data_IF_147771499254
#
_entry.id   IF_147771499254
#
_cell.length_a   1.000
_cell.length_b   1.000
_cell.length_c   1.000
_cell.angle_alpha   90.00
_cell.angle_beta   90.00
_cell.angle_gamma   90.00
#
_symmetry.space_group_name_H-M   'P 1'
#
loop_
_entity.id
_entity.type
_entity.pdbx_description
1 polymer ?
#
# COMPACT_ATOMS: atom_id res chain seq x y z
N UNK A 1 -27.14 -33.88 48.20
CA UNK A 1 -26.52 -32.56 47.97
C UNK A 1 -27.67 -31.77 47.63
N UNK A 2 -28.07 -30.72 47.86
CA UNK A 2 -29.44 -29.90 47.01
C UNK A 2 -28.26 -29.26 45.80
N UNK A 3 -28.87 -29.18 44.36
CA UNK A 3 -28.03 -28.59 43.26
C UNK A 3 -28.12 -26.77 43.70
N UNK A 4 -26.59 -26.86 43.66
CA UNK A 4 -26.11 -25.43 43.94
C UNK A 4 -26.72 -24.69 42.34
N UNK A 5 -26.90 -23.20 42.65
CA UNK A 5 -27.18 -23.13 41.48
C UNK A 5 -26.72 -21.07 41.16
N UNK A 6 -25.82 -20.90 39.81
CA UNK A 6 -25.47 -20.05 39.86
C UNK A 6 -26.33 -18.38 40.16
N UNK A 7 -25.77 -17.38 40.57
CA UNK A 7 -26.69 -16.28 41.14
C UNK A 7 -26.63 -15.82 39.69
N UNK A 8 -27.53 -14.98 39.12
CA UNK A 8 -27.56 -13.79 37.94
C UNK A 8 -27.41 -12.48 38.21
N UNK A 9 -27.80 -12.12 39.86
CA UNK A 9 -27.19 -10.68 39.94
C UNK A 9 -26.40 -9.76 39.81
N UNK A 10 -26.42 -9.23 38.60
CA UNK A 10 -25.48 -8.42 38.21
C UNK A 10 -24.17 -8.29 39.24
N UNK A 11 -22.81 -8.69 39.42
CA UNK A 11 -21.50 -8.50 39.80
C UNK A 11 -21.74 -9.72 40.88
N UNK A 12 -22.44 -10.34 41.14
CA UNK A 12 -22.37 -11.56 41.82
C UNK A 12 -21.23 -12.86 41.83
N UNK A 13 -22.11 -13.31 40.66
CA UNK A 13 -21.84 -14.71 40.22
C UNK A 13 -21.35 -15.88 40.85
N UNK A 14 -21.72 -16.34 41.99
CA UNK A 14 -21.39 -17.29 43.15
C UNK A 14 -22.97 -17.94 43.07
N UNK A 15 -21.96 -19.28 43.37
CA UNK A 15 -23.51 -20.52 43.62
C UNK A 15 -23.68 -20.74 44.89
N UNK A 16 -24.88 -20.84 44.78
CA UNK A 16 -26.05 -20.95 46.25
C UNK A 16 -26.80 -21.84 46.17
N UNK A 17 -27.17 -22.17 47.38
CA UNK A 17 -28.81 -23.22 47.54
C UNK A 17 -29.80 -22.32 47.67
N UNK A 18 -30.76 -22.60 46.58
CA UNK A 18 -32.28 -22.25 46.71
C UNK A 18 -32.89 -22.40 47.93
N UNK A 19 -32.49 -23.59 48.57
CA UNK A 19 -33.06 -23.97 49.66
C UNK A 19 -32.75 -23.25 51.12
N UNK A 20 -31.57 -22.68 50.73
CA UNK A 20 -31.27 -22.18 52.10
C UNK A 20 -30.34 -20.69 51.57
N UNK A 21 -30.91 -19.81 50.81
CA UNK A 21 -30.57 -18.69 50.52
C UNK A 21 -30.89 -17.27 51.99
N UNK A 22 -29.36 -17.10 51.85
CA UNK A 22 -29.17 -15.91 52.54
C UNK A 22 -28.83 -14.19 51.97
N UNK A 23 -28.83 -13.28 52.83
CA UNK A 23 -28.75 -12.39 52.24
C UNK A 23 -27.31 -11.67 52.02
N UNK A 24 -26.08 -12.82 51.69
CA UNK A 24 -25.22 -12.62 51.47
C UNK A 24 -24.50 -12.04 49.94
N UNK A 25 -25.58 -11.94 49.14
CA UNK A 25 -25.51 -11.76 47.99
C UNK A 25 -24.95 -10.35 48.15
N UNK A 26 -23.44 -9.82 47.20
CA UNK A 26 -23.27 -8.47 47.11
C UNK A 26 -23.54 -8.07 45.67
N UNK A 27 -24.11 -7.60 45.41
CA UNK A 27 -24.71 -7.35 43.41
C UNK A 27 -24.92 -5.44 43.33
N UNK A 28 -24.95 -5.62 41.78
CA UNK A 28 -25.64 -4.04 41.52
C UNK A 28 -26.51 -4.28 41.11
N UNK A 29 -27.95 -3.26 41.25
CA UNK A 29 -28.77 -3.48 40.96
C UNK A 29 -29.38 -2.42 39.76
N UNK A 30 -28.84 -1.84 39.46
CA UNK A 30 -28.08 -1.00 38.50
C UNK A 30 -28.12 -2.08 37.11
N UNK A 31 -27.85 -1.16 36.06
CA UNK A 31 -27.53 -0.90 34.60
C UNK A 31 -26.21 -0.51 34.28
N UNK A 32 -25.36 -0.91 33.55
CA UNK A 32 -24.05 -0.62 33.29
C UNK A 32 -24.04 0.60 31.85
N UNK A 33 -23.51 1.64 32.41
CA UNK A 33 -23.34 2.88 31.30
C UNK A 33 -21.97 2.81 31.12
N UNK A 34 -22.02 3.70 29.78
CA UNK A 34 -20.85 4.33 29.33
C UNK A 34 -20.79 5.03 28.50
N UNK A 35 -20.10 5.81 29.10
CA UNK A 35 -20.11 7.82 28.53
C UNK A 35 -18.98 7.76 28.66
N UNK A 36 -18.53 8.92 27.58
CA UNK A 36 -17.06 9.61 27.87
C UNK A 36 -15.76 9.01 28.56
N UNK A 37 -15.42 7.81 27.58
CA UNK A 37 -14.55 6.82 28.04
C UNK A 37 -14.93 6.56 29.41
N UNK A 38 -15.38 6.67 30.30
CA UNK A 38 -16.06 5.74 31.85
C UNK A 38 -16.82 5.15 31.35
N UNK A 39 -16.61 4.35 32.47
CA UNK A 39 -17.53 2.88 32.43
C UNK A 39 -18.20 2.90 33.59
N UNK A 40 -19.30 2.46 34.22
CA UNK A 40 -20.19 2.72 35.86
C UNK A 40 -21.24 1.99 35.57
N UNK A 41 -21.73 1.65 37.07
CA UNK A 41 -22.97 0.94 37.51
C UNK A 41 -23.60 2.41 37.39
N UNK A 42 -25.44 2.64 37.15
CA UNK A 42 -26.23 3.32 37.48
C UNK A 42 -26.56 3.50 38.91
N UNK A 43 -26.48 2.57 39.85
CA UNK A 43 -26.87 1.94 40.99
C UNK A 43 -25.40 2.69 42.34
N UNK A 44 -24.21 3.08 41.38
CA UNK A 44 -23.16 3.44 42.51
C UNK A 44 -22.42 4.68 41.15
N UNK A 45 -21.42 5.62 42.47
CA UNK A 45 -20.68 6.32 41.51
C UNK A 45 -19.67 5.81 41.58
N UNK A 46 -19.29 4.04 41.04
CA UNK A 46 -17.87 4.05 40.90
C UNK A 46 -18.04 3.77 39.57
N UNK A 47 -16.99 3.94 38.91
CA UNK A 47 -16.78 4.67 37.73
C UNK A 47 -14.79 3.97 37.41
N UNK A 48 -14.87 3.85 35.94
CA UNK A 48 -13.51 3.02 35.80
C UNK A 48 -13.15 3.67 34.03
N UNK A 49 -12.10 3.36 33.86
CA UNK A 49 -11.74 4.03 32.31
C UNK A 49 -11.55 2.68 31.83
N UNK A 50 -11.02 1.68 32.25
CA UNK A 50 -10.66 -0.01 31.67
C UNK A 50 -11.60 -0.28 32.05
N UNK A 51 -11.93 -1.57 30.89
CA UNK A 51 -13.33 -2.31 31.05
C UNK A 51 -12.57 -3.62 32.21
N UNK A 52 -11.47 -4.00 32.69
CA UNK A 52 -11.63 -4.91 33.48
C UNK A 52 -11.47 -4.41 34.59
N UNK A 53 -11.24 -3.43 35.07
CA UNK A 53 -11.39 -2.60 36.80
C UNK A 53 -12.79 -2.82 36.34
N UNK A 54 -13.45 -2.20 35.51
CA UNK A 54 -15.25 -1.82 35.50
C UNK A 54 -16.00 -2.91 35.84
N UNK A 55 -15.52 -4.59 35.21
CA UNK A 55 -16.21 -5.76 35.52
C UNK A 55 -15.98 -6.44 36.91
N UNK A 56 -14.12 -5.92 37.42
CA UNK A 56 -13.96 -6.11 39.21
C UNK A 56 -14.62 -4.98 39.93
N UNK A 57 -15.40 -3.98 39.35
CA UNK A 57 -16.25 -3.25 40.49
C UNK A 57 -17.26 -4.28 41.38
N UNK A 58 -17.21 -4.18 43.10
CA UNK A 58 -18.13 -4.95 43.64
C UNK A 58 -19.34 -4.35 43.56
N UNK A 59 -20.34 -5.23 44.14
CA UNK A 59 -21.70 -4.88 44.09
C UNK A 59 -21.88 -3.79 45.57
N UNK A 60 -22.89 -3.10 44.96
CA UNK A 60 -22.79 -1.99 45.93
C UNK A 60 -24.16 -2.17 46.79
N UNK A 61 -24.82 -3.27 46.49
CA UNK A 61 -26.07 -3.96 47.34
C UNK A 61 -26.12 -5.08 47.60
N UNK A 62 -26.68 -5.65 49.16
CA UNK A 62 -26.61 -6.53 49.51
C UNK A 62 -27.88 -7.12 49.46
N UNK A 63 -28.16 -8.91 49.37
CA UNK A 63 -29.74 -8.98 49.08
C UNK A 63 -29.66 -10.55 49.32
N UNK A 64 -30.62 -11.18 48.39
CA UNK A 64 -30.82 -12.46 48.28
C UNK A 64 -30.37 -13.00 47.06
N UNK A 65 -29.71 -14.13 46.82
CA UNK A 65 -29.47 -14.62 45.45
C UNK A 65 -30.45 -14.82 44.09
N UNK A 66 -30.26 -14.97 43.20
CA UNK A 66 -31.31 -15.24 42.27
C UNK A 66 -30.70 -15.79 41.35
N UNK A 67 -31.53 -17.26 40.88
CA UNK A 67 -31.31 -17.83 39.78
C UNK A 67 -32.08 -17.37 38.57
N UNK A 68 -32.82 -16.20 38.51
CA UNK A 68 -33.63 -15.88 37.86
C UNK A 68 -32.27 -15.28 36.39
N UNK A 69 -32.36 -15.93 35.37
CA UNK A 69 -31.87 -14.98 34.51
C UNK A 69 -32.05 -13.61 34.35
N UNK A 70 -31.26 -12.75 34.08
CA UNK A 70 -32.31 -11.41 33.50
C UNK A 70 -32.33 -11.07 32.03
N UNK A 71 -33.49 -11.03 31.71
CA UNK A 71 -33.62 -10.86 29.99
C UNK A 71 -32.58 -10.53 29.30
N UNK A 72 -32.30 -10.88 28.74
CA UNK A 72 -31.49 -10.25 27.40
C UNK A 72 -31.50 -8.98 27.66
N UNK A 73 -30.59 -7.72 26.79
CA UNK A 73 -31.16 -6.60 26.71
C UNK A 73 -32.05 -6.57 25.54
N UNK A 74 -33.44 -5.90 25.20
CA UNK A 74 -33.79 -5.67 24.00
C UNK A 74 -32.77 -4.85 23.45
N UNK A 75 -32.32 -5.12 22.24
CA UNK A 75 -31.70 -3.83 21.10
C UNK A 75 -32.95 -3.18 21.19
N UNK A 76 -32.05 -2.03 21.42
CA UNK A 76 -33.69 -0.57 21.49
C UNK A 76 -34.09 -0.65 19.78
N UNK A 77 -35.63 -1.03 19.87
CA UNK A 77 -36.38 -0.73 18.46
C UNK A 77 -36.49 0.75 18.91
N UNK A 78 -35.91 1.54 17.89
CA UNK A 78 -36.06 2.64 17.78
C UNK A 78 -37.64 2.99 17.96
N UNK A 79 -38.13 3.93 18.50
CA UNK A 79 -39.10 4.45 19.38
C UNK A 79 -39.83 5.27 17.76
N UNK A 80 -40.87 4.92 17.33
CA UNK A 80 -41.65 5.37 16.67
C UNK A 80 -42.05 7.12 16.44
N UNK A 81 -42.50 7.07 17.91
CA UNK A 81 -43.15 7.79 18.43
C UNK A 81 -42.88 10.09 18.26
N UNK A 82 -42.28 9.72 16.87
CA UNK A 82 -41.41 10.98 16.63
C UNK A 82 -41.33 10.94 14.61
N UNK A 83 -42.28 10.45 13.96
CA UNK A 83 -43.04 10.49 12.81
C UNK A 83 -43.78 11.56 12.95
N UNK A 84 -42.91 13.03 12.45
CA UNK A 84 -43.30 13.55 11.28
C UNK A 84 -43.95 13.25 10.45
N UNK A 85 -45.08 13.22 9.64
CA UNK A 85 -45.75 12.62 8.29
C UNK A 85 -44.65 12.23 7.58
N UNK A 86 -45.04 11.49 6.17
CA UNK A 86 -43.92 11.53 5.20
C UNK A 86 -44.54 12.44 4.53
N UNK A 87 -44.20 13.83 4.40
CA UNK A 87 -43.72 14.52 3.58
C UNK A 87 -42.46 13.78 2.54
N UNK A 88 -42.36 14.00 1.88
CA UNK A 88 -40.70 13.57 1.06
C UNK A 88 -40.05 14.47 1.35
N UNK A 89 -39.72 14.44 2.27
CA UNK A 89 -38.31 15.09 2.92
C UNK A 89 -37.34 14.30 1.91
N UNK A 90 -36.83 14.67 1.05
CA UNK A 90 -35.26 14.87 0.37
C UNK A 90 -34.44 14.83 1.37
N UNK A 91 -33.86 13.83 1.60
CA UNK A 91 -32.54 13.95 2.24
C UNK A 91 -31.96 14.68 1.59
N UNK A 92 -31.97 16.32 1.84
CA UNK A 92 -30.63 17.47 1.12
C UNK A 92 -29.72 16.86 2.82
N UNK A 93 -28.93 16.11 2.23
CA UNK A 93 -27.54 16.12 2.74
C UNK A 93 -27.55 16.99 3.22
N UNK A 94 -26.92 17.32 4.19
CA UNK A 94 -26.45 18.96 4.85
C UNK A 94 -25.29 18.80 3.80
N UNK A 95 -25.57 19.96 3.29
CA UNK A 95 -24.30 20.64 2.80
C UNK A 95 -22.97 20.62 3.45
N UNK A 96 -21.83 20.17 3.64
CA UNK A 96 -20.64 20.18 4.25
C UNK A 96 -20.44 21.84 4.93
N UNK A 97 -20.45 22.08 6.11
CA UNK A 97 -20.08 23.37 6.43
C UNK A 97 -19.31 24.10 6.39
N UNK A 98 -18.50 23.54 5.28
CA UNK A 98 -18.11 24.42 4.16
C UNK A 98 -18.09 24.07 3.11
N UNK A 99 -18.49 24.91 1.70
CA UNK A 99 -18.42 24.60 0.66
C UNK A 99 -17.20 23.84 0.20
N UNK A 100 -16.98 22.33 -0.31
CA UNK A 100 -15.84 21.42 -0.77
C UNK A 100 -15.11 22.56 -1.78
N UNK A 101 -13.80 23.21 -1.96
CA UNK A 101 -13.56 23.46 -2.74
C UNK A 101 -13.34 22.72 -4.02
N UNK A 102 -13.68 23.64 -5.72
CA UNK A 102 -14.12 23.19 -6.81
C UNK A 102 -12.15 22.68 -7.01
N UNK A 103 -12.34 21.06 -7.43
CA UNK A 103 -11.05 20.59 -7.87
C UNK A 103 -10.31 21.37 -9.24
N UNK A 104 -9.09 22.05 -8.83
CA UNK A 104 -8.85 22.56 -10.38
C UNK A 104 -8.10 21.20 -11.17
N UNK A 105 -8.43 21.46 -12.77
CA UNK A 105 -7.70 20.58 -13.41
C UNK A 105 -6.59 20.08 -13.40
N UNK A 106 -6.47 19.03 -13.71
CA UNK A 106 -4.95 17.80 -13.78
C UNK A 106 -3.98 18.26 -14.77
N UNK A 107 -4.40 19.16 -15.46
CA UNK A 107 -2.90 20.11 -16.48
C UNK A 107 -2.63 21.47 -16.36
N UNK A 108 -3.24 21.82 -14.61
CA UNK A 108 -2.79 22.92 -14.25
C UNK A 108 -1.47 23.32 -14.36
N UNK A 109 -0.49 24.24 -14.64
CA UNK A 109 0.66 24.75 -14.71
C UNK A 109 1.26 24.47 -13.34
N UNK A 110 2.67 23.04 -13.97
CA UNK A 110 3.14 23.36 -12.51
C UNK A 110 4.49 23.69 -11.90
N UNK A 111 4.10 24.07 -10.91
CA UNK A 111 5.24 24.50 -10.31
C UNK A 111 6.55 24.02 -9.42
N UNK A 112 7.65 24.45 -10.00
CA UNK A 112 8.56 23.78 -9.17
C UNK A 112 8.93 24.15 -8.03
N UNK A 113 8.98 23.36 -6.79
CA UNK A 113 9.34 23.81 -5.85
C UNK A 113 10.82 23.85 -5.26
N UNK A 114 11.65 25.15 -4.83
CA UNK A 114 13.04 25.54 -4.09
C UNK A 114 13.29 24.59 -3.13
N UNK A 115 13.86 23.57 -3.28
CA UNK A 115 14.38 22.46 -2.52
C UNK A 115 15.34 23.13 -1.21
N UNK A 116 15.05 23.03 0.06
CA UNK A 116 15.78 23.25 1.08
C UNK A 116 16.53 21.48 1.11
N UNK A 117 18.42 21.73 1.09
CA UNK A 117 19.08 20.69 0.92
C UNK A 117 20.17 20.78 2.01
N UNK A 118 19.88 19.64 2.61
CA UNK A 118 21.13 19.65 3.73
C UNK A 118 22.30 19.56 4.46
N UNK A 119 22.50 20.59 4.22
CA UNK A 119 24.18 20.99 4.03
C UNK A 119 25.08 19.16 4.59
N UNK A 120 25.09 18.72 5.20
CA UNK A 120 25.71 17.31 5.16
C UNK A 120 25.85 16.81 3.49
N UNK A 121 24.36 16.68 3.40
CA UNK A 121 24.24 16.72 1.94
C UNK A 121 24.79 16.77 1.05
N UNK A 122 24.51 17.72 0.84
CA UNK A 122 24.89 18.99 -0.43
C UNK A 122 26.84 18.25 -0.72
N UNK A 123 27.55 18.78 0.75
CA UNK A 123 28.98 18.34 0.72
C UNK A 123 29.48 16.50 0.32
N UNK A 124 28.26 15.74 0.54
CA UNK A 124 28.40 14.54 0.38
C UNK A 124 28.35 14.27 -1.45
N UNK A 125 27.47 15.12 -1.95
CA UNK A 125 27.06 15.19 -3.51
C UNK A 125 28.35 16.05 -4.13
N UNK A 126 28.57 17.20 -4.07
CA UNK A 126 29.56 17.83 -4.18
C UNK A 126 30.42 17.08 -4.23
N UNK A 127 31.25 16.33 -3.55
CA UNK A 127 32.68 15.58 -3.01
C UNK A 127 32.67 14.56 -4.15
N UNK A 128 31.60 13.89 -4.67
CA UNK A 128 31.31 13.14 -5.10
C UNK A 128 31.91 12.55 -6.57
N UNK A 129 32.57 11.44 -6.50
CA UNK A 129 33.50 11.27 -8.01
C UNK A 129 32.70 11.13 -9.58
N UNK A 130 32.84 11.79 -10.23
CA UNK A 130 31.75 11.84 -11.47
C UNK A 130 32.09 10.30 -12.00
N UNK A 131 31.06 9.05 -11.88
CA UNK A 131 31.66 7.99 -12.37
C UNK A 131 31.14 8.28 -13.73
N UNK A 132 32.13 8.15 -14.82
CA UNK A 132 32.43 8.20 -16.82
C UNK A 132 31.74 6.61 -16.74
N UNK A 133 30.64 6.19 -16.77
CA UNK A 133 30.33 4.32 -17.15
C UNK A 133 30.34 4.89 -18.41
N UNK A 134 31.35 4.34 -19.45
CA UNK A 134 31.76 3.68 -20.61
C UNK A 134 30.47 2.63 -20.70
N UNK A 135 29.24 3.08 -21.48
CA UNK A 135 28.51 2.53 -22.26
C UNK A 135 29.32 1.21 -22.84
N UNK A 136 29.24 0.18 -22.15
CA UNK A 136 29.74 -1.03 -22.61
C UNK A 136 28.31 -1.81 -22.63
N UNK A 137 27.84 -1.80 -24.35
CA UNK A 137 26.76 -2.47 -24.80
C UNK A 137 27.31 -4.16 -24.47
N UNK A 138 26.92 -4.70 -23.75
CA UNK A 138 27.21 -6.12 -23.50
C UNK A 138 26.19 -7.35 -24.38
N UNK A 139 26.57 -7.02 -25.66
CA UNK A 139 25.61 -8.25 -26.77
C UNK A 139 26.95 -9.58 -26.77
N UNK A 140 27.62 -9.18 -25.97
CA UNK A 140 29.14 -10.51 -26.35
C UNK A 140 29.02 -11.09 -24.88
N UNK A 141 28.84 -12.25 -24.95
CA UNK A 141 28.99 -13.41 -23.64
C UNK A 141 30.61 -13.05 -23.17
N UNK A 142 31.70 -12.35 -23.73
CA UNK A 142 32.63 -12.26 -23.66
C UNK A 142 33.13 -11.15 -22.74
N UNK A 143 32.22 -10.33 -22.00
CA UNK A 143 32.27 -9.43 -20.60
C UNK A 143 31.81 -9.53 -19.54
N UNK A 144 31.56 -11.06 -19.36
CA UNK A 144 31.18 -11.60 -18.29
C UNK A 144 32.52 -11.77 -17.61
N UNK A 145 32.37 -10.99 -16.00
CA UNK A 145 33.58 -11.11 -14.77
C UNK A 145 33.28 -12.55 -14.29
N UNK A 146 34.69 -13.88 -14.15
CA UNK A 146 34.76 -14.15 -13.50
C UNK A 146 34.80 -14.17 -11.92
N UNK A 147 33.74 -15.04 -11.47
CA UNK A 147 33.04 -14.69 -10.32
C UNK A 147 31.31 -14.94 -10.43
N UNK A 148 30.79 -14.14 -11.27
CA UNK A 148 29.76 -13.36 -11.96
C UNK A 148 28.70 -14.91 -11.73
N UNK A 149 27.36 -14.99 -10.64
CA UNK A 149 26.90 -15.84 -9.69
C UNK A 149 25.48 -16.25 -11.12
N UNK A 150 24.82 -17.84 -11.38
CA UNK A 150 23.96 -17.88 -12.49
C UNK A 150 22.70 -16.98 -11.23
N UNK A 151 21.76 -16.73 -12.16
CA UNK A 151 20.44 -15.76 -11.76
C UNK A 151 19.20 -16.48 -11.60
N UNK A 152 19.58 -17.57 -12.03
CA UNK A 152 18.40 -18.78 -11.99
C UNK A 152 18.28 -19.01 -10.90
N UNK A 153 17.12 -18.91 -9.99
CA UNK A 153 16.07 -19.13 -9.23
C UNK A 153 16.85 -21.17 -8.32
N UNK A 154 17.69 -21.41 -7.74
CA UNK A 154 18.28 -21.89 -6.83
C UNK A 154 19.36 -22.69 -7.33
N UNK A 155 20.03 -21.82 -8.67
CA UNK A 155 21.09 -22.45 -8.87
C UNK A 155 21.98 -21.58 -8.62
N UNK A 156 23.58 -22.17 -7.56
CA UNK A 156 25.11 -21.64 -7.13
C UNK A 156 25.65 -21.41 -7.53
N UNK A 157 25.82 -22.02 -9.24
CA UNK A 157 26.90 -21.78 -10.11
C UNK A 157 27.70 -20.94 -10.16
N UNK A 158 29.07 -20.36 -10.50
CA UNK A 158 29.61 -19.42 -10.13
C UNK A 158 30.09 -19.50 -11.42
N UNK A 159 30.39 -18.46 -12.77
CA UNK A 159 30.88 -18.35 -14.04
C UNK A 159 32.54 -18.48 -13.80
N UNK A 160 33.59 -19.22 -13.80
CA UNK A 160 34.59 -19.46 -14.41
C UNK A 160 35.28 -18.88 -15.14
N UNK A 161 34.51 -19.77 -16.56
CA UNK A 161 35.14 -19.15 -17.91
C UNK A 161 34.62 -19.97 -18.96
N UNK A 162 34.34 -19.41 -19.91
CA UNK A 162 33.75 -19.52 -21.27
C UNK A 162 33.66 -21.38 -21.55
N UNK A 163 34.34 -21.62 -21.26
CA UNK A 163 34.79 -23.34 -21.48
C UNK A 163 33.88 -24.30 -20.49
N UNK A 164 33.78 -23.55 -18.80
CA UNK A 164 33.08 -24.33 -18.06
C UNK A 164 31.69 -24.00 -17.88
N UNK A 165 31.11 -23.02 -18.88
CA UNK A 165 29.73 -22.86 -19.12
C UNK A 165 28.57 -23.74 -19.59
N UNK A 166 29.07 -24.65 -20.08
CA UNK A 166 28.47 -25.11 -20.90
C UNK A 166 27.90 -26.81 -20.08
N UNK A 167 28.25 -26.33 -18.81
CA UNK A 167 27.12 -27.13 -17.39
C UNK A 167 25.77 -26.91 -17.58
N UNK A 168 25.10 -27.52 -18.00
CA UNK A 168 23.34 -27.77 -17.29
C UNK A 168 23.07 -27.01 -16.28
N UNK A 169 22.66 -26.15 -16.53
CA UNK A 169 21.97 -25.58 -15.08
C UNK A 169 20.90 -26.30 -14.51
N UNK A 170 20.47 -26.76 -13.48
CA UNK A 170 19.77 -27.09 -12.44
C UNK A 170 18.42 -26.05 -12.30
N UNK A 171 17.97 -25.33 -12.15
CA UNK A 171 16.88 -24.37 -11.60
C UNK A 171 15.69 -24.30 -11.69
N UNK A 172 15.14 -23.36 -10.77
CA UNK A 172 13.17 -23.53 -10.91
C UNK A 172 12.80 -21.69 -11.30
N UNK A 173 11.87 -22.50 -12.31
CA UNK A 173 12.00 -21.23 -13.15
C UNK A 173 10.27 -20.67 -12.83
N UNK A 174 9.96 -20.77 -11.47
CA UNK A 174 8.91 -20.49 -10.51
C UNK A 174 9.14 -19.17 -9.68
N UNK A 175 8.57 -18.61 -8.77
CA UNK A 175 9.28 -17.86 -7.69
C UNK A 175 8.85 -18.43 -6.56
N UNK A 176 10.11 -17.89 -5.74
CA UNK A 176 9.81 -18.57 -3.87
C UNK A 176 8.38 -17.90 -3.43
N UNK A 177 7.31 -18.95 -3.02
CA UNK A 177 6.26 -18.74 -2.51
C UNK A 177 6.83 -18.71 -1.12
N UNK A 178 6.21 -17.82 0.26
CA UNK A 178 6.48 -17.78 1.41
C UNK A 178 5.11 -17.45 2.21
N UNK A 179 4.04 -18.82 2.43
CA UNK A 179 2.75 -18.63 2.95
C UNK A 179 2.75 -19.86 3.96
N UNK A 180 2.09 -19.20 5.04
CA UNK A 180 1.45 -19.91 6.32
C UNK A 180 2.84 -20.87 7.22
N UNK A 181 3.85 -20.45 7.08
CA UNK A 181 5.49 -20.70 7.72
C UNK A 181 5.89 -21.99 6.39
N UNK A 182 5.62 -22.19 5.39
CA UNK A 182 5.78 -22.86 3.97
C UNK A 182 6.58 -21.97 3.17
N UNK A 183 7.99 -22.92 2.90
CA UNK A 183 8.67 -21.99 1.62
C UNK A 183 8.49 -23.06 0.69
N UNK A 184 8.11 -22.32 -0.56
CA UNK A 184 8.67 -23.46 -2.07
C UNK A 184 8.76 -22.41 -3.24
N UNK A 185 9.33 -23.23 -4.04
CA UNK A 185 8.91 -22.74 -5.20
C UNK A 185 7.53 -23.28 -6.24
N UNK A 186 6.84 -22.08 -6.67
CA UNK A 186 5.59 -21.75 -7.64
C UNK A 186 5.43 -23.49 -8.63
N UNK A 187 6.79 -23.51 -9.36
CA UNK A 187 7.25 -24.52 -10.51
C UNK A 187 6.96 -25.83 -9.51
N UNK A 188 7.15 -26.40 -8.88
CA UNK A 188 7.27 -27.49 -8.35
C UNK A 188 6.77 -27.93 -6.83
N UNK A 189 6.15 -26.60 -5.86
CA UNK A 189 5.83 -26.81 -4.74
C UNK A 189 6.07 -27.58 -3.73
N UNK A 190 7.26 -27.32 -3.82
CA UNK A 190 8.34 -29.16 -2.87
C UNK A 190 8.42 -28.12 -1.81
N UNK A 191 7.63 -28.01 -0.25
CA UNK A 191 7.33 -27.53 0.69
C UNK A 191 8.25 -27.56 1.44
N UNK A 192 8.75 -26.72 2.36
CA UNK A 192 9.72 -26.77 3.34
C UNK A 192 9.45 -25.90 4.57
N UNK A 193 9.11 -25.90 6.04
CA UNK A 193 9.34 -25.21 7.17
C UNK A 193 10.77 -24.45 6.99
N UNK A 194 11.73 -24.66 6.72
CA UNK A 194 13.65 -24.22 6.99
C UNK A 194 14.00 -23.49 5.80
N UNK A 195 14.61 -22.14 6.30
CA UNK A 195 14.82 -21.54 5.31
C UNK A 195 16.34 -21.89 4.56
N UNK A 196 17.10 -22.69 4.91
CA UNK A 196 18.05 -23.09 4.70
C UNK A 196 18.01 -24.18 3.87
N UNK A 197 16.46 -25.11 3.62
CA UNK A 197 16.47 -26.57 3.31
C UNK A 197 15.98 -25.76 1.37
N UNK A 198 15.04 -24.73 1.86
CA UNK A 198 14.62 -24.30 0.82
C UNK A 198 15.50 -23.50 -0.46
N UNK A 199 16.69 -22.98 -0.11
CA UNK A 199 17.38 -22.58 -0.56
C UNK A 199 18.68 -23.57 -1.35
N UNK A 200 18.67 -24.77 -0.42
CA UNK A 200 19.52 -25.69 -0.97
C UNK A 200 18.62 -26.58 -1.89
N UNK A 201 16.92 -26.31 -2.20
CA UNK A 201 16.36 -27.72 -2.56
C UNK A 201 16.95 -27.32 -4.72
N UNK A 202 17.19 -28.26 -4.82
CA UNK A 202 17.80 -28.74 -6.28
C UNK A 202 16.57 -28.21 -6.98
N UNK A 203 17.01 -27.44 -8.71
CA UNK A 203 16.13 -26.84 -9.54
C UNK A 203 14.83 -28.43 -9.86
N UNK A 204 14.05 -27.56 -10.46
CA UNK A 204 13.09 -28.59 -11.57
C UNK A 204 12.96 -28.63 -12.96
N UNK A 205 14.11 -27.44 -13.07
CA UNK A 205 14.16 -28.05 -14.86
C UNK A 205 15.83 -27.70 -15.01
N UNK A 206 16.21 -27.90 -16.44
CA UNK A 206 17.67 -27.90 -16.95
C UNK A 206 17.86 -27.26 -17.91
N UNK A 207 18.40 -25.83 -18.03
CA UNK A 207 18.81 -25.11 -19.33
C UNK A 207 20.13 -24.96 -19.43
N UNK A 208 20.29 -23.47 -19.90
CA UNK A 208 21.57 -22.93 -20.18
C UNK A 208 21.33 -21.50 -18.58
N UNK A 209 22.75 -21.27 -18.44
CA UNK A 209 22.85 -20.95 -16.82
C UNK A 209 22.63 -18.92 -17.59
N UNK A 210 22.11 -18.45 -16.81
CA UNK A 210 21.53 -17.01 -16.63
C UNK A 210 22.15 -16.07 -16.27
N UNK A 211 23.42 -15.40 -16.60
CA UNK A 211 24.61 -14.55 -16.50
C UNK A 211 24.39 -13.24 -15.81
N UNK A 212 23.86 -12.48 -17.11
CA UNK A 212 22.69 -11.34 -17.01
C UNK A 212 21.19 -11.40 -16.99
N UNK A 213 20.81 -10.66 -16.54
CA UNK A 213 19.09 -10.73 -16.41
C UNK A 213 19.10 -9.39 -17.25
N UNK A 214 17.48 -8.83 -18.08
CA UNK A 214 16.66 -8.63 -18.47
C UNK A 214 16.61 -6.70 -17.56
N UNK A 215 16.56 -8.01 -16.80
CA UNK A 215 16.08 -6.35 -15.70
C UNK A 215 17.66 -5.90 -15.58
N UNK A 216 19.23 -6.20 -15.67
CA UNK A 216 19.71 -5.47 -15.70
C UNK A 216 20.15 -4.45 -17.04
N UNK A 217 19.46 -4.89 -17.76
CA UNK A 217 19.68 -3.99 -18.72
C UNK A 217 18.77 -2.84 -18.45
N UNK A 218 17.63 -3.36 -18.42
CA UNK A 218 16.63 -2.19 -18.01
C UNK A 218 16.56 -2.02 -16.07
N UNK A 219 18.00 -0.57 -15.90
CA UNK A 219 18.06 -0.31 -15.14
C UNK A 219 17.61 1.02 -14.02
N UNK A 220 16.00 0.10 -14.28
CA UNK A 220 15.21 1.11 -13.83
C UNK A 220 14.99 1.31 -12.00
N UNK A 221 15.83 2.85 -11.58
CA UNK A 221 16.05 2.93 -10.18
C UNK A 221 14.29 2.77 -9.60
N UNK A 222 14.23 1.93 -8.66
CA UNK A 222 13.25 1.52 -7.13
C UNK A 222 13.51 2.11 -6.84
N UNK A 223 12.43 3.61 -5.86
CA UNK A 223 12.74 3.98 -4.24
C UNK A 223 11.76 3.41 -3.77
N UNK A 224 11.90 3.33 -2.72
CA UNK A 224 10.48 3.57 -1.93
C UNK A 224 10.14 4.73 -1.12
N UNK A 225 8.58 4.60 -1.65
CA UNK A 225 7.65 5.69 -1.40
C UNK A 225 6.99 5.57 -0.42
N UNK A 226 6.84 6.50 0.57
CA UNK A 226 6.04 6.48 1.99
C UNK A 226 5.05 7.93 1.97
N UNK A 227 4.42 7.58 2.99
CA UNK A 227 3.44 8.99 3.26
C UNK A 227 2.57 9.04 4.40
N UNK A 228 2.44 10.38 5.52
CA UNK A 228 1.57 10.06 6.14
C UNK A 228 0.85 11.86 6.06
N UNK A 229 -0.51 11.73 6.86
CA UNK A 229 -0.54 12.81 7.08
C UNK A 229 -1.19 13.36 7.96
N UNK A 230 -1.60 14.64 8.84
CA UNK A 230 -2.02 15.50 9.71
C UNK A 230 -2.91 16.20 9.02
N UNK A 231 -4.04 16.32 10.23
CA UNK A 231 -5.48 17.60 9.77
C UNK A 231 -5.02 18.14 8.22
N UNK A 232 -3.68 19.33 8.48
CA UNK A 232 -3.63 20.35 7.62
C UNK A 232 -2.21 20.05 6.74
N UNK A 233 -2.03 18.68 6.73
CA UNK A 233 -0.17 18.36 5.96
C UNK A 233 -0.11 17.14 5.61
N UNK A 234 0.30 16.65 4.21
CA UNK A 234 0.39 15.42 3.85
C UNK A 234 1.95 15.71 3.40
N UNK A 235 3.10 14.32 4.23
CA UNK A 235 4.05 14.55 3.51
C UNK A 235 4.30 12.94 3.15
N UNK A 236 5.28 13.75 1.86
CA UNK A 236 5.08 12.35 1.13
C UNK A 236 6.78 12.11 1.51
N UNK A 237 7.37 10.79 1.88
CA UNK A 237 8.56 10.57 1.52
C UNK A 237 9.37 9.75 0.68
N UNK A 238 10.29 10.48 0.02
CA UNK A 238 11.00 9.12 -0.73
C UNK A 238 12.30 8.91 -0.43
N UNK A 239 12.29 7.62 -0.41
CA UNK A 239 13.96 7.06 0.77
C UNK A 239 14.66 7.06 -0.85
N UNK A 240 15.89 7.54 -1.00
CA UNK A 240 16.65 7.22 -1.78
C UNK A 240 18.07 7.85 -1.24
N UNK A 241 19.33 7.00 -2.16
CA UNK A 241 20.36 7.19 -1.44
C UNK A 241 21.53 8.05 -2.87
N UNK A 242 22.18 8.71 -2.71
CA UNK A 242 23.20 9.12 -3.78
C UNK A 242 22.43 9.70 -5.23
N UNK A 243 21.24 10.35 -4.85
CA UNK A 243 20.74 11.26 -5.58
C UNK A 243 21.03 12.32 -5.90
N UNK A 244 21.19 13.12 -7.16
CA UNK A 244 21.91 14.54 -7.12
C UNK A 244 21.06 15.49 -7.10
N UNK A 245 21.28 16.28 -5.83
CA UNK A 245 20.14 17.38 -5.26
C UNK A 245 19.34 18.46 -6.59
N UNK A 246 21.18 19.17 -7.29
CA UNK A 246 20.66 20.12 -8.36
C UNK A 246 19.87 19.74 -9.72
N UNK A 247 20.05 18.41 -9.86
CA UNK A 247 19.73 17.84 -11.18
C UNK A 247 17.94 17.22 -10.78
N UNK A 248 17.54 17.01 -9.61
CA UNK A 248 16.43 16.49 -8.99
C UNK A 248 15.41 17.59 -8.76
N UNK A 249 14.48 17.56 -9.07
CA UNK A 249 13.36 18.57 -9.01
C UNK A 249 12.08 17.67 -8.17
N UNK A 250 11.12 18.36 -7.93
CA UNK A 250 9.93 18.35 -7.25
C UNK A 250 8.95 19.26 -7.72
N UNK A 251 7.69 18.83 -8.51
CA UNK A 251 6.87 19.68 -9.51
C UNK A 251 5.24 19.57 -8.52
N UNK A 252 4.56 20.71 -8.07
CA UNK A 252 3.63 20.50 -7.72
C UNK A 252 2.58 21.64 -8.60
N UNK A 253 1.37 20.86 -8.61
CA UNK A 253 0.19 21.97 -9.06
C UNK A 253 -0.92 21.60 -7.52
N UNK A 254 -2.08 22.75 -7.71
CA UNK A 254 -3.27 22.49 -6.84
C UNK A 254 -3.40 20.85 -6.42
N UNK A 255 -3.48 20.13 -7.49
CA UNK A 255 -3.82 18.14 -7.14
C UNK A 255 -2.93 17.30 -7.92
N UNK A 256 -1.78 17.66 -8.59
CA UNK A 256 -0.97 16.65 -9.02
C UNK A 256 0.63 17.06 -8.49
N UNK A 257 1.33 15.92 -8.06
CA UNK A 257 2.54 16.07 -7.58
C UNK A 257 3.63 14.65 -8.68
N UNK A 258 4.38 15.77 -9.03
CA UNK A 258 5.39 15.36 -9.99
C UNK A 258 7.37 15.43 -9.39
N UNK A 259 7.65 14.20 -9.12
CA UNK A 259 9.23 13.62 -8.88
C UNK A 259 10.04 13.45 -9.44
N UNK A 260 11.06 13.64 -9.86
CA UNK A 260 12.27 13.41 -10.71
C UNK A 260 13.57 13.49 -9.62
N UNK A 261 14.41 12.16 -9.62
CA UNK A 261 15.21 11.84 -8.76
C UNK A 261 16.06 11.03 -9.53
N UNK A 262 17.30 12.05 -10.07
CA UNK A 262 18.49 11.98 -10.75
C UNK A 262 19.78 10.78 -10.10
N UNK A 263 20.15 9.74 -10.51
CA UNK A 263 21.19 8.86 -10.00
C UNK A 263 22.56 9.51 -10.64
N UNK A 264 23.43 10.07 -10.29
CA UNK A 264 24.63 10.49 -11.76
C UNK A 264 25.62 8.79 -11.23
N UNK A 265 25.09 8.03 -10.12
CA UNK A 265 26.28 7.18 -9.94
C UNK A 265 25.81 5.99 -10.64
N UNK A 266 24.49 5.87 -11.40
CA UNK A 266 24.06 4.63 -11.68
C UNK A 266 23.02 4.93 -13.20
N UNK A 267 24.37 5.67 -14.02
CA UNK A 267 24.27 6.11 -15.20
C UNK A 267 23.16 7.20 -15.68
N UNK A 268 22.93 8.22 -14.58
CA UNK A 268 22.09 9.17 -14.34
C UNK A 268 20.98 8.78 -14.76
N UNK A 269 20.32 7.13 -14.56
CA UNK A 269 19.28 7.18 -14.40
C UNK A 269 18.29 7.86 -13.62
N UNK A 270 16.82 7.57 -13.61
CA UNK A 270 15.62 8.48 -12.89
C UNK A 270 15.10 7.72 -12.14
N UNK A 271 14.12 8.42 -11.00
CA UNK A 271 12.91 7.78 -10.59
C UNK A 271 12.27 9.13 -10.64
N UNK A 272 10.60 8.58 -11.26
CA UNK A 272 10.23 9.66 -11.80
C UNK A 272 8.81 8.80 -11.21
N UNK A 273 8.21 10.05 -10.21
CA UNK A 273 6.55 9.72 -10.15
C UNK A 273 5.47 10.61 -11.06
N UNK A 274 4.68 10.53 -10.89
CA UNK A 274 3.88 11.59 -11.63
C UNK A 274 2.37 11.16 -10.95
N UNK A 275 1.41 11.42 -10.01
CA UNK A 275 0.67 11.36 -9.25
C UNK A 275 -0.67 12.23 -9.09
N UNK A 276 -1.98 11.97 -9.51
CA UNK A 276 -3.36 12.93 -9.10
C UNK A 276 -3.53 12.81 -7.34
N UNK A 277 -2.87 13.91 -7.01
CA UNK A 277 -3.35 13.72 -4.94
C UNK A 277 -4.59 13.63 -4.88
N UNK A 278 -5.22 13.20 -3.75
CA UNK A 278 -6.27 13.18 -3.40
C UNK A 278 -7.52 14.41 -3.43
N UNK A 279 -6.38 15.38 -2.53
CA UNK A 279 -7.09 16.57 -2.21
C UNK A 279 -6.41 17.71 -2.70
N UNK A 280 -7.10 18.47 -2.76
CA UNK A 280 -6.76 20.28 -3.12
C UNK A 280 -5.42 20.61 -2.12
N UNK A 281 -3.89 20.99 -2.96
CA UNK A 281 -2.79 21.81 -1.81
C UNK A 281 -2.78 23.18 -1.95
N UNK A 282 -2.37 23.72 -0.98
CA UNK A 282 -1.57 24.74 -1.20
C UNK A 282 -0.35 25.12 -1.68
N UNK A 283 0.08 25.59 -3.04
CA UNK A 283 1.23 25.30 -3.37
C UNK A 283 2.07 26.24 -2.96
N UNK A 284 2.25 27.50 -2.31
CA UNK A 284 2.81 28.07 -1.85
C UNK A 284 3.17 28.19 -0.43
N UNK A 285 2.76 27.35 0.05
CA UNK A 285 3.09 26.77 1.36
C UNK A 285 3.84 25.52 1.40
N UNK A 286 3.76 24.28 0.34
CA UNK A 286 4.29 23.43 -0.06
C UNK A 286 5.99 23.51 0.18
N UNK A 287 6.63 22.28 0.79
CA UNK A 287 8.43 22.79 1.38
C UNK A 287 8.69 21.26 0.54
N UNK A 288 10.07 21.40 0.18
CA UNK A 288 10.96 20.54 -0.06
C UNK A 288 12.11 20.37 1.09
N UNK A 289 12.33 19.00 1.44
CA UNK A 289 13.85 18.99 2.35
C UNK A 289 14.39 17.76 1.73
N UNK A 290 15.64 18.02 1.54
CA UNK A 290 16.51 16.97 0.69
C UNK A 290 17.81 16.38 1.71
N UNK A 291 17.96 15.50 2.08
CA UNK A 291 18.53 14.15 2.69
C UNK A 291 19.57 13.26 2.30
N UNK A 292 20.16 13.20 2.84
CA UNK A 292 21.38 12.04 2.21
C UNK A 292 20.51 10.53 2.22
N UNK A 293 19.55 10.23 3.06
CA UNK A 293 19.50 9.14 2.97
C UNK A 293 17.71 9.41 1.89
N UNK A 294 16.95 10.44 2.48
CA UNK A 294 15.64 10.92 1.97
C UNK A 294 15.29 11.92 0.95
N UNK A 295 14.45 12.71 -0.08
CA UNK A 295 13.28 13.37 0.07
C UNK A 295 12.10 13.35 0.91
N UNK A 296 12.07 14.43 1.89
CA UNK A 296 10.88 14.76 2.44
C UNK A 296 9.63 16.19 1.72
N UNK A 297 8.80 15.90 1.54
CA UNK A 297 7.72 16.72 0.40
C UNK A 297 6.51 17.12 1.34
N UNK A 298 6.86 18.31 2.18
CA UNK A 298 5.14 18.65 2.74
C UNK A 298 4.55 19.38 2.16
N UNK A 299 3.11 19.00 1.81
CA UNK A 299 1.85 19.16 1.12
C UNK A 299 1.01 20.03 2.02
N UNK A 300 0.92 21.14 2.02
CA UNK A 300 -0.15 21.75 2.66
C UNK A 300 -1.35 21.29 2.31
N UNK A 301 -2.54 20.96 2.77
CA UNK A 301 -4.13 21.03 2.39
C UNK A 301 -4.66 21.92 2.16
N UNK A 302 -5.55 22.30 0.97
CA UNK A 302 -6.37 23.40 0.61
C UNK A 302 -7.42 23.13 1.79
N UNK A 303 -8.01 22.34 1.99
CA UNK A 303 -9.26 21.56 3.07
C UNK A 303 -8.26 20.58 4.46
N UNK A 304 -8.59 21.13 5.45
CA UNK A 304 -8.32 20.42 6.53
C UNK A 304 -9.50 19.06 6.22
N UNK A 305 -8.93 17.81 6.72
CA UNK A 305 -9.88 16.60 6.18
C UNK A 305 -8.53 15.43 6.52
N UNK A 306 -9.27 13.85 6.06
CA UNK A 306 -8.24 12.89 6.15
C UNK A 306 -8.55 12.69 4.77
N UNK A 307 -7.19 12.05 4.14
CA UNK A 307 -7.28 11.56 2.83
C UNK A 307 -7.10 9.82 3.02
N UNK A 308 -8.41 8.93 2.46
CA UNK A 308 -7.87 7.81 2.48
C UNK A 308 -6.94 7.20 1.64
N UNK A 309 -6.25 8.03 0.87
CA UNK A 309 -5.62 7.39 -0.27
C UNK A 309 -4.24 8.82 -0.36
N UNK A 310 -3.39 8.53 -0.76
CA UNK A 310 -2.55 9.59 -1.20
C UNK A 310 -3.07 10.24 -3.00
N UNK A 311 -3.11 9.06 -3.59
CA UNK A 311 -3.39 9.70 -5.14
C UNK A 311 -5.10 9.03 -5.87
N UNK A 312 -5.23 9.40 -7.12
CA UNK A 312 -5.94 9.01 -7.86
C UNK A 312 -5.31 7.83 -8.78
N UNK A 313 -5.58 6.23 -9.04
CA UNK A 313 -5.09 5.95 -9.99
C UNK A 313 -5.08 6.24 -11.18
N UNK A 314 -4.50 7.08 -12.03
CA UNK A 314 -4.53 7.61 -13.14
C UNK A 314 -3.78 6.25 -14.24
N UNK A 315 -4.29 6.19 -15.71
CA UNK A 315 -3.26 5.07 -16.34
C UNK A 315 -2.49 6.60 -16.82
N UNK A 316 -1.07 5.73 -16.98
CA UNK A 316 -0.08 6.64 -17.48
C UNK A 316 -0.40 6.26 -18.99
N UNK A 317 -1.22 8.04 -19.33
CA UNK A 317 -0.16 7.90 -21.13
C UNK A 317 1.28 8.23 -21.19
N UNK A 318 1.99 6.86 -21.68
CA UNK A 318 3.62 7.54 -21.90
C UNK A 318 3.38 8.69 -23.36
N UNK A 319 4.03 10.02 -22.94
CA UNK A 319 3.99 10.50 -23.61
C UNK A 319 5.42 10.69 -24.60
N UNK A 320 5.02 9.58 -25.84
CA UNK A 320 6.09 9.88 -26.73
C UNK A 320 6.28 11.20 -27.24
N UNK A 321 7.89 11.63 -26.89
CA UNK A 321 8.47 12.85 -27.54
C UNK A 321 7.83 12.78 -29.14
N UNK A 322 7.04 13.19 -29.53
CA UNK A 322 7.35 13.56 -30.55
C UNK A 322 7.83 14.97 -31.26
N UNK A 323 9.46 14.63 -31.88
CA UNK A 323 9.85 15.89 -32.22
C UNK A 323 9.35 16.00 -33.34
N UNK A 324 9.03 17.27 -33.40
CA UNK A 324 8.33 17.76 -35.24
C UNK A 324 9.97 18.75 -35.18
N UNK A 325 10.39 18.26 -36.00
CA UNK A 325 11.52 19.62 -36.74
C UNK A 325 10.33 19.94 -38.09
N UNK A 326 10.74 21.69 -38.12
CA UNK A 326 9.62 22.33 -39.17
C UNK A 326 10.69 21.76 -40.27
N UNK A 327 9.80 21.44 -41.59
CA UNK A 327 10.02 21.96 -42.79
C UNK A 327 8.69 22.70 -43.34
N UNK A 328 9.13 23.88 -43.45
CA UNK A 328 7.94 24.43 -44.81
C UNK A 328 8.37 23.88 -46.17
N UNK A 329 7.21 23.33 -46.73
CA UNK A 329 7.37 24.23 -48.46
C UNK A 329 6.17 24.28 -48.79
N UNK A 330 5.66 24.70 -49.55
CA UNK A 330 4.04 25.40 -50.46
C UNK A 330 3.64 24.48 -51.08
N UNK A 331 2.22 24.88 -50.67
CA UNK A 331 1.20 24.52 -51.96
C UNK A 331 0.30 23.48 -52.52
N UNK A 332 -0.69 23.20 -52.44
CA UNK A 332 -1.83 23.69 -53.32
C UNK A 332 -3.02 22.52 -52.58
N UNK A 333 -3.80 23.18 -52.42
CA UNK A 333 -5.69 23.29 -52.75
C UNK A 333 -6.15 21.88 -53.68
N UNK A 334 -6.50 20.53 -53.25
CA UNK A 334 -7.81 20.11 -54.10
C UNK A 334 -8.57 19.45 -53.46
N UNK A 335 -10.14 19.53 -52.97
CA UNK A 335 -10.97 18.95 -52.42
C UNK A 335 -11.13 18.05 -53.70
N UNK A 336 -11.71 16.36 -53.43
CA UNK A 336 -12.49 15.53 -53.70
C UNK A 336 -12.99 14.43 -52.98
N UNK A 337 -14.51 14.02 -53.06
CA UNK A 337 -14.97 13.48 -52.27
C UNK A 337 -14.63 11.70 -52.64
N UNK A 338 -15.47 11.19 -51.52
CA UNK A 338 -16.24 9.45 -51.02
C UNK A 338 -15.78 8.41 -50.83
N UNK A 339 -16.13 7.82 -50.12
CA UNK A 339 -16.71 6.00 -50.38
C UNK A 339 -15.94 5.27 -49.33
N UNK A 340 -17.14 5.27 -48.24
CA UNK A 340 -17.46 3.93 -47.40
C UNK A 340 -16.24 3.15 -47.74
N UNK A 341 -15.76 1.87 -46.45
CA UNK A 341 -15.31 0.07 -46.29
C UNK A 341 -15.76 0.17 -44.99
N UNK A 342 -16.59 -1.05 -45.16
CA UNK A 342 -17.51 -1.56 -43.96
C UNK A 342 -16.66 -2.19 -42.58
N UNK A 343 -17.08 -1.95 -41.94
CA UNK A 343 -16.89 -2.55 -40.78
C UNK A 343 -17.67 -4.06 -40.42
N UNK A 344 -17.68 -4.81 -40.44
CA UNK A 344 -18.08 -6.34 -40.47
C UNK A 344 -17.07 -7.65 -40.84
N UNK A 345 -15.74 -7.73 -40.47
CA UNK A 345 -15.34 -9.02 -40.62
C UNK A 345 -13.84 -9.31 -39.78
N UNK A 346 -14.30 -9.96 -38.14
CA UNK A 346 -13.25 -10.36 -38.01
C UNK A 346 -13.80 -11.47 -36.69
N UNK A 347 -13.62 -12.50 -36.97
CA UNK A 347 -14.23 -13.53 -36.04
C UNK A 347 -13.02 -13.99 -35.06
N UNK A 348 -12.70 -14.31 -34.03
CA UNK A 348 -12.30 -14.91 -32.66
C UNK A 348 -11.53 -16.06 -33.01
N UNK A 349 -10.49 -16.68 -33.86
CA UNK A 349 -9.75 -18.09 -33.63
C UNK A 349 -9.22 -18.24 -32.37
N UNK A 350 -10.56 -18.90 -31.59
CA UNK A 350 -9.71 -19.86 -30.36
C UNK A 350 -8.76 -20.86 -30.82
N UNK A 351 -7.79 -20.99 -30.63
CA UNK A 351 -6.76 -22.03 -30.70
C UNK A 351 -6.98 -23.15 -29.34
N UNK A 352 -7.40 -24.02 -29.67
CA UNK A 352 -7.55 -25.08 -28.69
C UNK A 352 -6.50 -26.10 -29.25
N UNK A 353 -5.53 -26.16 -28.52
CA UNK A 353 -4.57 -27.42 -28.67
C UNK A 353 -4.89 -28.85 -28.22
N UNK A 354 -5.02 -29.78 -29.30
CA UNK A 354 -4.99 -31.64 -29.04
C UNK A 354 -3.96 -31.75 -28.50
N UNK A 355 -4.14 -32.83 -27.63
CA UNK A 355 -2.88 -33.83 -26.76
C UNK A 355 -2.97 -34.71 -27.76
N UNK A 356 -1.76 -35.17 -28.04
CA UNK A 356 -1.57 -36.78 -29.02
C UNK A 356 -0.46 -37.33 -28.00
N UNK A 357 -1.37 -38.21 -27.82
CA UNK A 357 -0.22 -39.34 -26.73
C UNK A 357 0.75 -39.91 -28.31
N UNK A 358 1.64 -40.50 -27.69
CA UNK A 358 2.66 -41.28 -28.27
C UNK A 358 3.13 -42.65 -27.22
N UNK A 359 2.39 -43.67 -27.70
CA UNK A 359 3.08 -45.06 -26.73
C UNK A 359 3.89 -45.60 -28.15
N UNK A 360 5.36 -45.63 -27.86
CA UNK A 360 5.98 -47.03 -27.18
C UNK A 360 7.25 -46.66 -26.24
#
# INVERSE_FOLDING_TARGET
>A
MPPMVVCYNRGCGQSFDPQNNSEDCVHHPGVPFFHDAYKGWTCCNKKSVDFTEFLNIKGCTRGLHSNEKPPEPEKRKEDPSLVDEPVPVEVKIREPIRPSMERPSFETALTSLDPWVAPAFRKQIDEMPAVTVKKKIPTDIAAIEAGTVCKHGGCSCTYEDAKTSDKPCVYHPGVPIFHEGMKFWSCCQRKTSDFTAFMNQAGCETGKHLWVSEEDESKTIKCRLDWHQTATTVVVTVYAKNYHYAKSYVRVNPIRLAICLVFPQQDGNQYNVDMELRGVIDVAQCKVQMFGTKVEITLVKGEPGTWAKLDFPREKKSEQQKDVTNKADNSNNAEDNDSDVDLDDLEPTLRTATITEVTE
#
